data_IF_302185061948
#
_entry.id   IF_302185061948
#
_cell.length_a   1.000
_cell.length_b   1.000
_cell.length_c   1.000
_cell.angle_alpha   90.00
_cell.angle_beta   90.00
_cell.angle_gamma   90.00
#
_symmetry.space_group_name_H-M   'P 1'
#
loop_
_entity.id
_entity.type
_entity.pdbx_description
1 polymer ?
#
# COMPACT_ATOMS: atom_id res chain seq x y z
N UNK A 1 -9.52 32.49 -5.50
CA UNK A 1 -8.80 31.40 -6.41
C UNK A 1 -7.30 31.39 -5.30
N UNK A 2 -6.46 31.93 -6.26
CA UNK A 2 -4.78 32.25 -5.42
C UNK A 2 -5.12 32.60 -3.71
N UNK A 3 -5.44 34.04 -3.73
CA UNK A 3 -5.61 34.29 -2.21
C UNK A 3 -6.44 33.62 -1.56
N UNK A 4 -7.48 32.76 -1.63
CA UNK A 4 -8.47 32.12 -1.15
C UNK A 4 -7.73 30.83 -0.19
N UNK A 5 -7.23 30.03 -1.26
CA UNK A 5 -5.85 28.55 -1.47
C UNK A 5 -4.16 29.32 -0.25
N UNK A 6 -4.12 30.34 -0.17
CA UNK A 6 -3.02 30.99 0.65
C UNK A 6 -3.60 31.46 1.84
N UNK A 7 -4.94 31.97 2.30
CA UNK A 7 -5.57 32.29 2.84
C UNK A 7 -5.75 31.00 4.14
N UNK A 8 -6.03 30.45 3.29
CA UNK A 8 -6.41 28.57 4.10
C UNK A 8 -5.26 27.88 4.27
N UNK A 9 -3.88 27.73 3.70
CA UNK A 9 -2.87 27.45 4.04
C UNK A 9 -2.23 27.71 4.69
N UNK A 10 -2.54 29.26 4.86
CA UNK A 10 -1.59 29.95 6.20
C UNK A 10 -2.76 29.65 7.69
N UNK A 11 -4.14 29.69 7.76
CA UNK A 11 -5.34 29.37 8.65
C UNK A 11 -5.05 27.65 9.05
N UNK A 12 -4.69 26.78 7.91
CA UNK A 12 -4.53 25.68 8.44
C UNK A 12 -2.96 25.00 9.08
N UNK A 13 -2.22 26.19 8.72
CA UNK A 13 -0.68 26.28 9.13
C UNK A 13 -0.43 26.41 10.44
N UNK A 14 -0.98 27.68 10.23
CA UNK A 14 -1.20 28.18 12.00
C UNK A 14 -1.89 27.70 13.08
N UNK A 15 -3.05 26.93 12.64
CA UNK A 15 -2.90 25.99 13.65
C UNK A 15 -2.56 24.50 13.98
N UNK A 16 -1.66 24.36 13.03
CA UNK A 16 -1.49 22.92 12.92
C UNK A 16 0.26 23.30 13.68
N UNK A 17 0.91 24.64 13.48
CA UNK A 17 1.80 25.20 14.93
C UNK A 17 1.46 25.11 15.60
N UNK A 18 0.27 25.71 15.92
CA UNK A 18 -0.46 25.93 16.99
C UNK A 18 -0.63 24.35 17.82
N UNK A 19 -0.99 23.58 17.48
CA UNK A 19 -1.33 22.14 17.63
C UNK A 19 -0.12 21.12 18.11
N UNK A 20 0.66 21.04 16.96
CA UNK A 20 1.52 20.05 16.86
C UNK A 20 3.10 20.86 17.45
N UNK A 21 3.47 22.10 16.76
CA UNK A 21 4.49 22.13 16.93
C UNK A 21 4.92 23.06 18.28
N UNK A 22 3.99 23.79 18.71
CA UNK A 22 4.13 24.59 20.19
C UNK A 22 3.41 24.10 20.84
N UNK A 23 2.47 23.29 20.52
CA UNK A 23 1.37 22.50 21.83
C UNK A 23 0.96 23.05 22.58
N UNK A 24 0.66 24.90 21.84
CA UNK A 24 -0.54 25.31 22.59
C UNK A 24 -2.01 25.16 22.71
N UNK A 25 -2.28 24.23 21.53
CA UNK A 25 -4.00 24.09 21.62
C UNK A 25 -3.69 22.06 21.43
N UNK A 26 -5.16 22.20 21.84
CA UNK A 26 -5.15 20.33 21.69
C UNK A 26 -5.14 19.75 20.45
N UNK A 27 -4.38 18.59 19.71
CA UNK A 27 -4.95 18.34 18.85
C UNK A 27 -5.85 17.24 18.42
N UNK A 28 -7.04 16.72 19.54
CA UNK A 28 -8.05 16.27 19.42
C UNK A 28 -8.74 15.93 20.92
N UNK A 29 -9.57 15.24 20.47
CA UNK A 29 -10.55 15.16 22.09
C UNK A 29 -10.79 13.84 21.99
N UNK A 30 -10.27 12.60 22.95
CA UNK A 30 -10.33 11.26 23.06
C UNK A 30 -11.35 10.81 24.39
N UNK A 31 -12.31 10.23 24.31
CA UNK A 31 -12.84 9.78 25.68
C UNK A 31 -13.25 8.07 25.32
N UNK A 32 -12.77 7.56 26.42
CA UNK A 32 -12.95 6.19 26.59
C UNK A 32 -14.45 5.79 27.85
N UNK A 33 -15.31 4.79 27.33
CA UNK A 33 -16.53 4.56 27.88
C UNK A 33 -15.87 3.25 28.08
N UNK A 34 -16.61 2.49 29.45
CA UNK A 34 -16.86 1.50 29.41
C UNK A 34 -18.46 0.95 30.46
N UNK A 35 -18.69 -0.41 29.74
CA UNK A 35 -19.90 -0.59 30.41
C UNK A 35 -19.71 -2.09 29.90
N UNK A 36 -19.74 -2.72 31.69
CA UNK A 36 -18.94 -3.51 32.16
C UNK A 36 -17.45 -3.98 31.38
N UNK A 37 -17.64 -5.33 30.73
CA UNK A 37 -16.62 -5.56 30.02
C UNK A 37 -15.71 -4.95 28.38
N UNK A 38 -16.99 -4.37 28.16
CA UNK A 38 -16.93 -3.76 26.52
C UNK A 38 -16.65 -2.17 27.03
N UNK A 39 -15.35 -1.67 26.68
CA UNK A 39 -15.02 -1.02 26.01
C UNK A 39 -14.86 -0.13 25.04
N UNK A 40 -15.50 1.15 24.56
CA UNK A 40 -15.87 2.15 23.79
C UNK A 40 -14.46 3.04 24.23
N UNK A 41 -14.22 3.53 22.38
CA UNK A 41 -13.55 4.31 22.65
C UNK A 41 -13.99 5.57 21.53
N UNK A 42 -14.30 6.73 21.39
CA UNK A 42 -14.35 7.84 20.52
C UNK A 42 -13.22 9.14 20.85
N UNK A 43 -12.62 9.60 19.43
CA UNK A 43 -11.75 10.21 19.29
C UNK A 43 -12.15 10.86 18.08
N UNK A 44 -11.88 12.88 17.98
CA UNK A 44 -12.10 13.62 17.19
C UNK A 44 -10.63 14.34 17.34
N UNK A 45 -10.29 14.22 15.64
CA UNK A 45 -8.95 15.41 15.47
C UNK A 45 -9.45 16.82 15.28
N UNK A 46 -8.31 17.53 15.55
CA UNK A 46 -8.66 18.83 15.22
C UNK A 46 -8.11 19.51 13.58
N UNK A 47 -7.73 18.15 12.96
CA UNK A 47 -6.27 18.74 11.65
C UNK A 47 -7.59 19.15 10.44
N UNK A 48 -7.45 20.62 10.43
CA UNK A 48 -8.41 21.16 9.69
C UNK A 48 -7.83 20.84 8.02
N UNK A 49 -6.32 20.16 7.89
CA UNK A 49 -5.55 19.65 6.75
C UNK A 49 -6.70 18.19 6.49
N UNK A 50 -7.00 17.55 7.12
CA UNK A 50 -7.95 16.16 7.70
C UNK A 50 -9.56 16.61 6.78
N UNK A 51 -9.82 18.00 7.33
CA UNK A 51 -10.64 18.65 6.93
C UNK A 51 -10.74 18.78 5.07
N UNK A 52 -10.13 19.21 5.17
CA UNK A 52 -9.69 19.27 3.14
C UNK A 52 -9.56 18.03 2.64
N UNK A 53 -8.62 17.17 3.28
CA UNK A 53 -8.73 15.81 2.72
C UNK A 53 -10.05 15.04 2.67
N UNK A 54 -10.90 15.25 3.54
CA UNK A 54 -12.52 15.11 3.66
C UNK A 54 -13.12 15.32 2.56
N UNK A 55 -13.17 17.13 2.03
CA UNK A 55 -14.13 18.07 1.25
C UNK A 55 -12.89 17.31 -0.57
N UNK A 56 -11.63 16.80 -0.62
CA UNK A 56 -11.40 16.58 -1.80
C UNK A 56 -11.59 15.19 -2.24
N UNK A 57 -11.83 14.01 -0.93
CA UNK A 57 -12.04 12.82 -1.43
C UNK A 57 -13.55 12.39 -1.47
N UNK A 58 -14.52 13.38 -0.75
CA UNK A 58 -15.98 13.30 -0.81
C UNK A 58 -16.91 12.46 -0.37
N UNK A 59 -18.06 13.14 0.35
CA UNK A 59 -19.12 12.26 0.96
C UNK A 59 -18.73 10.42 1.18
N UNK A 60 -19.11 10.37 -0.06
CA UNK A 60 -19.20 8.64 -0.03
C UNK A 60 -18.06 7.55 0.13
N UNK A 61 -16.62 7.79 0.01
CA UNK A 61 -15.62 7.86 0.84
C UNK A 61 -15.34 8.60 2.10
N UNK A 62 -15.83 9.22 3.15
CA UNK A 62 -16.46 9.27 3.80
C UNK A 62 -17.50 8.73 4.43
N UNK A 63 -17.90 8.58 4.53
CA UNK A 63 -18.85 7.54 5.33
C UNK A 63 -18.75 5.93 4.97
N UNK A 64 -17.60 5.20 3.84
CA UNK A 64 -17.06 4.11 3.83
C UNK A 64 -16.12 4.24 4.91
N UNK A 65 -15.35 5.07 5.36
CA UNK A 65 -14.31 5.61 6.51
C UNK A 65 -15.23 5.36 7.33
N UNK A 66 -15.97 6.27 7.74
CA UNK A 66 -17.43 6.15 8.64
C UNK A 66 -17.90 4.87 9.61
N UNK A 67 -18.00 4.43 8.60
CA UNK A 67 -18.43 2.93 8.63
C UNK A 67 -17.95 1.74 9.05
N UNK A 68 -15.82 2.20 8.44
CA UNK A 68 -14.79 0.99 9.02
C UNK A 68 -14.98 1.72 10.50
N UNK A 69 -14.78 2.80 10.62
CA UNK A 69 -14.72 3.65 12.12
C UNK A 69 -15.90 2.69 13.14
N UNK A 70 -16.74 3.04 12.83
CA UNK A 70 -17.97 2.29 13.49
C UNK A 70 -18.27 0.78 13.80
N UNK A 71 -17.37 -0.15 12.92
CA UNK A 71 -17.51 -1.02 12.92
C UNK A 71 -16.35 -1.48 14.20
N UNK A 72 -15.23 -0.95 13.80
CA UNK A 72 -13.72 -0.92 14.41
C UNK A 72 -14.19 -0.82 15.83
N UNK A 73 -15.04 0.66 16.47
CA UNK A 73 -14.92 1.09 17.72
C UNK A 73 -16.16 1.01 18.16
N UNK A 74 -16.99 0.62 17.68
CA UNK A 74 -18.63 0.84 18.14
C UNK A 74 -18.75 -0.64 18.45
N UNK A 75 -18.53 -1.28 17.40
CA UNK A 75 -18.46 -3.23 17.54
C UNK A 75 -17.56 -4.02 17.95
N UNK A 76 -16.08 -4.02 16.88
CA UNK A 76 -14.95 -4.84 16.84
C UNK A 76 -14.26 -5.19 18.35
N UNK A 77 -13.95 -3.94 19.16
CA UNK A 77 -12.85 -3.51 20.08
C UNK A 77 -13.90 -3.98 21.10
N UNK A 78 -15.49 -3.48 21.24
CA UNK A 78 -15.95 -3.41 22.85
C UNK A 78 -16.65 -4.70 23.08
N UNK A 79 -16.73 -5.68 21.76
CA UNK A 79 -17.22 -7.07 22.01
C UNK A 79 -15.79 -8.22 22.22
N UNK A 80 -15.14 -7.99 22.04
CA UNK A 80 -13.49 -8.08 22.13
C UNK A 80 -12.51 -8.03 23.38
N UNK A 81 -12.87 -7.02 23.74
CA UNK A 81 -12.80 -6.45 25.10
C UNK A 81 -13.82 -7.26 26.16
N UNK A 82 -14.87 -7.10 25.94
CA UNK A 82 -16.36 -7.78 27.01
C UNK A 82 -15.58 -9.12 26.88
N UNK A 83 -15.33 -10.25 25.62
CA UNK A 83 -14.34 -11.28 25.43
C UNK A 83 -13.49 -11.79 26.42
N UNK A 84 -13.23 -10.75 27.38
CA UNK A 84 -12.23 -10.89 27.95
C UNK A 84 -10.39 -10.70 27.47
N UNK A 85 -10.49 -10.29 26.08
CA UNK A 85 -9.12 -9.80 25.28
C UNK A 85 -8.41 -9.07 25.25
N UNK A 86 -8.81 -8.06 26.31
CA UNK A 86 -8.25 -6.82 26.48
C UNK A 86 -6.96 -6.84 27.59
N UNK A 87 -5.80 -6.45 27.25
CA UNK A 87 -4.76 -6.87 28.01
C UNK A 87 -4.19 -5.11 28.42
N UNK A 88 -4.04 -4.51 29.75
CA UNK A 88 -3.90 -2.75 29.63
C UNK A 88 -4.38 -2.91 31.40
N UNK A 89 -3.39 -1.63 31.74
CA UNK A 89 -3.41 -1.37 33.20
C UNK A 89 -5.01 -0.34 33.23
N UNK A 90 -5.44 0.53 32.14
CA UNK A 90 -6.19 0.96 32.07
C UNK A 90 -7.20 0.77 30.69
N UNK A 91 -8.23 0.52 31.19
CA UNK A 91 -9.41 0.44 29.62
C UNK A 91 -9.04 1.25 28.13
N UNK A 92 -8.65 2.11 28.46
CA UNK A 92 -8.10 2.94 27.15
C UNK A 92 -7.04 2.00 26.33
N UNK A 93 -6.07 1.36 27.23
CA UNK A 93 -4.23 0.65 27.13
C UNK A 93 -5.33 -0.62 26.28
N UNK A 94 -6.51 -1.26 27.19
CA UNK A 94 -7.10 -2.75 26.82
C UNK A 94 -7.75 -2.11 25.64
N UNK A 95 -8.41 -1.46 24.99
CA UNK A 95 -9.06 -0.86 24.05
C UNK A 95 -8.15 -0.44 22.99
N UNK A 96 -7.00 -0.06 23.11
CA UNK A 96 -5.80 0.08 22.22
C UNK A 96 -4.92 -1.01 21.84
N UNK A 97 -4.91 -2.30 22.68
CA UNK A 97 -4.41 -3.57 22.67
C UNK A 97 -5.15 -4.66 22.25
N UNK A 98 -6.22 -4.60 22.09
CA UNK A 98 -7.42 -4.99 21.06
C UNK A 98 -7.75 -4.73 20.00
N UNK A 99 -7.52 -3.20 19.74
CA UNK A 99 -7.17 -2.74 18.32
C UNK A 99 -6.50 -3.11 17.62
N UNK A 100 -5.06 -3.06 18.39
CA UNK A 100 -3.99 -3.24 17.59
C UNK A 100 -3.38 -4.38 17.13
N UNK A 101 -3.50 -5.23 17.91
CA UNK A 101 -3.35 -6.72 17.84
C UNK A 101 -4.38 -7.51 17.05
N UNK A 102 -5.81 -6.66 17.13
CA UNK A 102 -6.79 -7.96 16.42
C UNK A 102 -7.35 -7.15 15.32
N UNK A 103 -8.29 -6.13 15.92
CA UNK A 103 -9.48 -5.26 14.82
C UNK A 103 -8.94 -5.36 13.70
N UNK A 104 -7.23 -4.57 13.96
CA UNK A 104 -6.75 -4.21 12.31
C UNK A 104 -6.24 -5.30 11.47
N UNK A 105 -6.19 -6.93 12.02
CA UNK A 105 -6.37 -7.84 11.30
C UNK A 105 -8.13 -8.10 10.63
N UNK A 106 -9.10 -7.90 11.28
CA UNK A 106 -10.26 -7.64 10.52
C UNK A 106 -10.37 -7.11 9.54
N UNK A 107 -9.72 -6.00 9.67
CA UNK A 107 -9.36 -4.97 8.62
C UNK A 107 -8.45 -5.54 7.21
N UNK A 108 -7.50 -5.96 7.65
CA UNK A 108 -6.68 -6.60 6.23
C UNK A 108 -7.49 -7.98 5.98
N UNK A 109 -7.88 -8.38 6.90
CA UNK A 109 -9.37 -9.67 6.27
C UNK A 109 -10.08 -9.05 5.00
N UNK A 110 -10.86 -8.04 5.64
CA UNK A 110 -11.65 -7.31 4.22
C UNK A 110 -11.04 -6.78 3.06
N UNK A 111 -9.87 -6.08 3.74
CA UNK A 111 -9.21 -5.51 2.11
C UNK A 111 -8.62 -6.45 0.92
N UNK A 112 -8.33 -7.76 2.07
CA UNK A 112 -7.88 -9.29 1.11
C UNK A 112 -8.78 -9.23 0.15
N UNK A 113 -9.83 -9.75 1.19
CA UNK A 113 -10.47 -9.88 0.18
C UNK A 113 -11.42 -9.16 -0.97
N UNK A 114 -11.45 -7.99 -0.52
CA UNK A 114 -12.27 -6.38 -1.50
C UNK A 114 -10.66 -6.35 -2.82
N UNK A 115 -9.48 -6.57 -2.29
CA UNK A 115 -8.30 -6.42 -3.30
C UNK A 115 -8.03 -8.00 -4.28
N UNK A 116 -8.86 -8.77 -3.81
CA UNK A 116 -8.87 -10.38 -4.66
C UNK A 116 -10.24 -10.35 -5.47
N UNK A 117 -11.17 -9.79 -4.88
CA UNK A 117 -12.22 -9.46 -5.59
C UNK A 117 -12.50 -8.53 -6.89
N UNK A 118 -11.79 -7.44 -6.62
CA UNK A 118 -11.14 -6.26 -7.38
C UNK A 118 -10.73 -6.71 -8.82
N UNK A 119 -9.26 -7.59 -8.49
CA UNK A 119 -8.28 -7.84 -9.90
C UNK A 119 -9.33 -9.29 -10.13
N UNK A 120 -9.68 -10.31 -9.86
CA UNK A 120 -10.65 -11.06 -10.08
C UNK A 120 -12.15 -10.68 -11.05
N UNK A 121 -12.28 -9.64 -11.30
CA UNK A 121 -13.38 -8.98 -11.64
C UNK A 121 -12.96 -7.98 -12.64
N UNK A 122 -11.54 -7.66 -13.15
CA UNK A 122 -10.75 -6.90 -13.81
C UNK A 122 -9.69 -7.52 -14.65
N UNK A 123 -9.80 -9.07 -14.19
CA UNK A 123 -9.41 -10.01 -15.00
C UNK A 123 -9.65 -10.10 -16.68
N UNK A 124 -10.91 -10.33 -17.00
CA UNK A 124 -11.26 -10.14 -18.44
C UNK A 124 -10.70 -9.04 -19.08
N UNK A 125 -11.17 -7.84 -18.72
CA UNK A 125 -11.09 -6.58 -19.41
C UNK A 125 -9.58 -6.24 -19.76
N UNK A 126 -8.67 -7.04 -18.49
CA UNK A 126 -6.78 -6.82 -18.39
C UNK A 126 -6.81 -7.66 -19.66
N UNK A 127 -6.93 -8.86 -19.62
CA UNK A 127 -6.48 -10.01 -20.79
C UNK A 127 -7.07 -9.45 -22.12
N UNK A 128 -8.08 -8.38 -22.12
CA UNK A 128 -8.36 -8.18 -23.64
C UNK A 128 -7.68 -7.39 -23.93
N UNK A 129 -7.35 -6.22 -23.02
CA UNK A 129 -6.23 -5.01 -23.28
C UNK A 129 -5.09 -5.51 -23.35
N UNK A 130 -4.28 -6.53 -23.02
CA UNK A 130 -2.86 -7.20 -23.63
C UNK A 130 -3.16 -7.95 -24.69
N UNK A 131 -4.25 -8.32 -24.90
CA UNK A 131 -4.68 -9.18 -26.64
C UNK A 131 -4.74 -8.13 -27.80
N UNK A 132 -5.25 -7.29 -27.52
CA UNK A 132 -5.33 -5.69 -28.21
C UNK A 132 -3.96 -5.54 -28.28
N UNK A 133 -3.39 -5.20 -27.55
CA UNK A 133 -1.99 -4.58 -28.33
C UNK A 133 -0.84 -5.57 -28.66
N UNK A 134 -0.93 -7.23 -28.47
CA UNK A 134 -0.26 -7.53 -28.96
C UNK A 134 -0.99 -7.87 -30.37
N UNK A 135 -2.25 -7.52 -30.78
CA UNK A 135 -2.37 -7.78 -31.93
C UNK A 135 -1.90 -6.35 -32.82
N UNK A 136 -1.84 -5.65 -32.15
CA UNK A 136 -1.54 -4.21 -32.98
C UNK A 136 0.03 -3.96 -33.34
N UNK A 137 0.67 -4.49 -31.94
CA UNK A 137 2.34 -4.87 -32.47
C UNK A 137 2.53 -5.48 -33.73
N UNK A 138 1.74 -6.97 -34.05
CA UNK A 138 2.34 -7.40 -35.23
C UNK A 138 1.90 -6.95 -36.48
N UNK A 139 1.03 -5.84 -36.57
CA UNK A 139 0.35 -5.12 -37.63
C UNK A 139 1.08 -3.89 -38.05
N UNK A 140 1.68 -3.06 -36.61
CA UNK A 140 2.06 -1.80 -37.15
C UNK A 140 3.87 -1.97 -36.99
N UNK A 141 4.12 -2.99 -37.17
CA UNK A 141 5.93 -2.93 -36.75
C UNK A 141 6.84 -2.54 -35.80
N UNK A 142 8.04 -2.23 -35.67
CA UNK A 142 8.88 -1.75 -34.78
C UNK A 142 9.22 -0.60 -34.24
N UNK A 143 8.66 0.64 -35.62
CA UNK A 143 8.86 1.66 -35.68
C UNK A 143 8.02 2.94 -34.90
N UNK A 144 8.69 4.32 -34.01
CA UNK A 144 8.15 4.88 -33.08
C UNK A 144 6.75 5.21 -34.65
N UNK A 145 5.88 5.63 -33.81
CA UNK A 145 4.55 5.99 -35.05
C UNK A 145 4.59 7.40 -35.62
N UNK A 146 4.67 7.43 -37.06
CA UNK A 146 4.92 8.42 -38.25
C UNK A 146 4.48 9.60 -37.48
N UNK A 147 4.74 10.70 -38.36
CA UNK A 147 4.33 11.66 -38.50
C UNK A 147 2.71 11.69 -38.56
N UNK A 148 2.41 10.54 -39.74
CA UNK A 148 1.32 10.47 -40.39
C UNK A 148 0.00 9.81 -39.34
N UNK A 149 0.26 9.28 -37.56
CA UNK A 149 -0.49 8.73 -36.86
C UNK A 149 -0.81 10.31 -36.15
N UNK A 150 -2.62 10.74 -35.75
CA UNK A 150 -2.67 11.49 -34.89
C UNK A 150 -1.78 11.90 -33.55
N UNK A 151 -1.82 13.35 -32.98
CA UNK A 151 -0.79 13.20 -31.93
C UNK A 151 -1.45 12.22 -30.64
N UNK A 152 -2.49 12.43 -30.41
CA UNK A 152 -3.15 11.54 -28.96
C UNK A 152 -2.91 10.18 -29.58
N UNK A 153 -2.51 9.31 -30.54
CA UNK A 153 -2.50 8.43 -30.50
C UNK A 153 -0.83 7.81 -30.84
N UNK A 154 0.10 8.56 -31.11
CA UNK A 154 1.49 8.10 -30.87
C UNK A 154 2.15 7.80 -29.54
N UNK A 155 1.77 6.16 -29.58
CA UNK A 155 2.51 5.67 -28.07
C UNK A 155 3.92 4.90 -28.19
N UNK A 156 4.44 4.79 -27.46
CA UNK A 156 5.65 3.95 -27.63
C UNK A 156 5.47 2.44 -27.62
N UNK A 157 6.29 2.28 -28.89
CA UNK A 157 5.92 1.02 -29.52
C UNK A 157 6.21 0.01 -28.33
N UNK A 158 5.05 -0.74 -28.20
CA UNK A 158 5.05 -2.23 -27.40
C UNK A 158 7.05 -3.06 -27.65
N UNK A 159 7.20 -3.42 -28.72
CA UNK A 159 8.70 -4.05 -28.62
C UNK A 159 9.38 -2.94 -27.54
N UNK A 160 9.23 -2.11 -27.47
CA UNK A 160 10.31 -0.84 -26.72
C UNK A 160 9.90 -1.35 -25.21
N UNK A 161 8.89 -0.67 -25.24
CA UNK A 161 8.06 -1.74 -23.68
C UNK A 161 8.33 -2.84 -22.91
N UNK A 162 8.66 -4.04 -24.29
CA UNK A 162 8.67 -5.18 -23.95
C UNK A 162 10.14 -5.31 -23.76
N UNK A 163 11.17 -4.72 -24.59
CA UNK A 163 12.88 -4.61 -24.03
C UNK A 163 12.81 -4.00 -22.74
N UNK A 164 12.56 -3.05 -23.03
CA UNK A 164 12.41 -2.11 -21.67
C UNK A 164 12.35 -3.16 -19.93
N UNK A 165 11.03 -3.81 -20.70
CA UNK A 165 10.36 -4.57 -19.01
C UNK A 165 11.73 -6.08 -18.48
N UNK A 166 12.39 -6.34 -19.88
CA UNK A 166 13.16 -7.77 -19.90
C UNK A 166 14.50 -6.92 -19.53
N UNK A 167 15.16 -5.64 -20.06
CA UNK A 167 15.80 -5.53 -19.42
C UNK A 167 16.02 -4.86 -17.45
N UNK A 168 14.72 -4.28 -17.49
CA UNK A 168 14.80 -3.96 -15.95
C UNK A 168 14.73 -5.37 -14.95
N UNK A 169 14.65 -6.46 -15.80
CA UNK A 169 14.43 -7.79 -15.30
C UNK A 169 15.75 -8.16 -14.24
N UNK A 170 17.09 -7.36 -15.17
CA UNK A 170 18.29 -7.90 -14.55
C UNK A 170 18.82 -6.99 -13.53
N UNK A 171 18.29 -5.50 -13.46
CA UNK A 171 18.64 -4.94 -12.11
C UNK A 171 17.73 -5.10 -11.02
N UNK A 172 16.48 -5.96 -11.20
CA UNK A 172 15.49 -6.35 -10.53
C UNK A 172 16.00 -7.44 -9.89
N UNK A 173 16.64 -8.29 -10.62
CA UNK A 173 17.25 -9.72 -9.71
C UNK A 173 18.80 -9.53 -9.17
N UNK A 174 19.69 -8.46 -9.72
CA UNK A 174 20.33 -8.08 -9.27
C UNK A 174 19.98 -7.05 -7.37
N UNK A 175 18.93 -6.47 -7.57
CA UNK A 175 18.39 -6.36 -6.14
C UNK A 175 18.11 -7.50 -4.78
N UNK A 176 17.60 -8.31 -5.69
CA UNK A 176 16.88 -9.52 -4.64
C UNK A 176 18.44 -10.12 -4.15
N UNK A 177 19.20 -10.31 -4.97
CA UNK A 177 20.60 -11.15 -5.07
C UNK A 177 21.70 -10.24 -4.06
N UNK A 178 21.62 -8.88 -4.33
CA UNK A 178 22.17 -8.45 -3.37
C UNK A 178 21.86 -8.18 -2.20
N UNK A 179 19.93 -8.04 -1.78
CA UNK A 179 19.47 -8.18 -0.73
C UNK A 179 19.74 -9.70 0.36
N UNK A 180 19.59 -10.84 -0.54
CA UNK A 180 20.08 -12.13 -0.08
C UNK A 180 21.40 -12.37 -0.18
N UNK A 181 22.59 -11.67 -0.19
CA UNK A 181 23.90 -12.07 -0.33
C UNK A 181 24.25 -12.22 1.42
N UNK A 182 23.70 -11.59 2.22
CA UNK A 182 23.97 -11.37 3.53
C UNK A 182 23.15 -13.02 4.12
N UNK A 183 22.16 -13.59 3.65
CA UNK A 183 21.52 -14.36 4.42
C UNK A 183 22.78 -15.69 3.54
N UNK A 184 22.85 -16.98 4.44
CA UNK A 184 23.80 -17.92 4.34
C UNK A 184 23.21 -19.26 3.74
N UNK A 185 22.05 -18.66 2.31
CA UNK A 185 21.44 -19.34 1.79
C UNK A 185 22.22 -20.52 0.70
N UNK A 186 23.12 -20.56 0.80
CA UNK A 186 24.10 -21.42 -0.34
C UNK A 186 23.81 -21.73 -1.38
N UNK A 187 23.10 -23.08 -1.65
CA UNK A 187 22.91 -22.70 -3.04
C UNK A 187 21.64 -22.55 -3.44
N UNK A 188 20.77 -22.60 -2.40
CA UNK A 188 19.19 -22.13 -2.69
C UNK A 188 19.35 -20.58 -3.00
N UNK A 189 20.35 -19.53 -3.01
CA UNK A 189 20.21 -17.77 -3.35
C UNK A 189 20.10 -17.92 -4.99
N UNK A 190 20.06 -19.18 -5.54
CA UNK A 190 20.06 -18.58 -7.56
C UNK A 190 18.81 -18.92 -7.43
N UNK A 191 17.69 -20.19 -6.69
CA UNK A 191 16.55 -20.47 -6.79
C UNK A 191 15.58 -19.21 -6.46
N UNK A 192 15.90 -18.56 -5.55
CA UNK A 192 15.28 -17.60 -4.24
C UNK A 192 15.42 -16.93 -5.42
N UNK A 193 16.49 -15.91 -6.00
CA UNK A 193 16.40 -14.63 -6.88
C UNK A 193 15.70 -15.21 -8.34
N UNK A 194 15.62 -16.30 -9.04
CA UNK A 194 14.70 -16.23 -9.76
C UNK A 194 13.34 -16.33 -9.14
N UNK A 195 13.17 -17.33 -8.59
CA UNK A 195 11.71 -17.10 -7.99
C UNK A 195 11.03 -16.07 -7.69
N UNK A 196 12.23 -14.74 -6.71
CA UNK A 196 11.11 -13.71 -6.32
C UNK A 196 11.38 -13.16 -7.88
N UNK A 197 11.90 -12.94 -8.71
CA UNK A 197 12.31 -12.19 -10.09
C UNK A 197 10.85 -12.29 -10.91
N UNK A 198 10.63 -13.66 -11.07
CA UNK A 198 9.56 -14.30 -11.85
C UNK A 198 8.45 -13.82 -11.43
N UNK A 199 8.12 -13.82 -9.59
CA UNK A 199 6.95 -13.68 -9.28
C UNK A 199 6.78 -11.96 -8.64
N UNK A 200 7.73 -11.65 -8.96
CA UNK A 200 7.99 -9.59 -9.04
C UNK A 200 7.13 -9.23 -10.67
N UNK A 201 7.73 -9.92 -11.39
CA UNK A 201 7.43 -9.76 -13.32
C UNK A 201 6.35 -9.96 -12.85
N UNK A 202 5.49 -11.28 -12.83
CA UNK A 202 4.03 -11.52 -13.26
C UNK A 202 3.49 -11.24 -12.87
N UNK A 203 3.80 -11.21 -10.66
CA UNK A 203 2.45 -10.95 -10.27
C UNK A 203 2.29 -9.41 -10.11
N UNK A 204 3.43 -8.62 -10.45
CA UNK A 204 3.58 -7.19 -10.65
C UNK A 204 2.31 -6.54 -11.81
N UNK A 205 3.12 -7.50 -12.67
CA UNK A 205 2.58 -7.11 -14.34
C UNK A 205 0.75 -7.41 -13.73
N UNK A 206 -0.26 -8.33 -13.22
CA UNK A 206 -1.02 -8.49 -12.85
C UNK A 206 -1.52 -7.16 -12.31
N UNK A 207 -1.19 -7.05 -10.93
CA UNK A 207 -1.44 -6.17 -10.49
C UNK A 207 -1.17 -4.68 -10.87
N UNK A 208 -0.43 -4.39 -11.54
CA UNK A 208 0.02 -3.10 -12.33
C UNK A 208 -1.40 -2.83 -13.26
N UNK A 209 -1.69 -4.11 -13.85
CA UNK A 209 -2.61 -3.81 -15.26
C UNK A 209 -3.83 -3.40 -14.46
N UNK A 210 -4.06 -3.85 -12.79
CA UNK A 210 -5.47 -4.22 -12.28
C UNK A 210 -5.29 -2.51 -11.59
N UNK A 211 -4.50 -2.32 -11.70
CA UNK A 211 -4.27 -0.66 -10.56
C UNK A 211 -4.38 0.26 -11.98
N UNK A 212 -4.07 0.05 -12.98
CA UNK A 212 -3.83 0.94 -13.82
C UNK A 212 -5.03 1.17 -14.52
N UNK A 213 -5.83 0.21 -15.05
CA UNK A 213 -7.03 0.18 -15.28
C UNK A 213 -8.09 0.94 -14.25
N UNK A 214 -8.43 0.83 -13.27
CA UNK A 214 -8.89 1.14 -12.64
C UNK A 214 -8.76 2.79 -12.08
N UNK A 215 -7.28 2.93 -12.12
CA UNK A 215 -6.76 4.54 -12.06
C UNK A 215 -7.76 5.07 -13.39
N UNK A 216 -7.61 4.68 -14.93
CA UNK A 216 -7.93 5.19 -15.84
C UNK A 216 -9.69 5.29 -15.58
N UNK A 217 -10.37 4.01 -14.98
CA UNK A 217 -11.78 4.65 -15.17
C UNK A 217 -12.35 5.48 -13.91
N UNK A 218 -11.97 5.29 -12.80
CA UNK A 218 -12.54 5.44 -11.26
C UNK A 218 -11.62 6.47 -10.81
N UNK A 219 -10.05 6.39 -10.85
CA UNK A 219 -9.40 7.71 -10.14
C UNK A 219 -7.98 6.86 -9.42
N UNK A 220 -6.90 7.51 -8.92
CA UNK A 220 -5.94 6.58 -7.96
C UNK A 220 -6.42 6.58 -6.76
N UNK A 221 -7.13 7.34 -6.22
CA UNK A 221 -7.52 7.36 -5.43
C UNK A 221 -8.29 5.78 -4.79
N UNK A 222 -9.21 5.65 -5.26
CA UNK A 222 -10.01 4.49 -5.42
C UNK A 222 -9.23 3.47 -5.78
N UNK A 223 -7.83 3.32 -6.29
CA UNK A 223 -7.23 2.23 -6.60
C UNK A 223 -6.98 0.79 -5.43
N UNK A 224 -6.85 -0.15 -5.72
CA UNK A 224 -6.73 -1.10 -4.77
C UNK A 224 -5.35 -1.20 -4.03
N UNK A 225 -4.30 -0.55 -4.49
CA UNK A 225 -2.98 -0.78 -3.88
C UNK A 225 -2.79 -1.07 -2.62
N UNK A 226 -3.30 -0.48 -1.66
CA UNK A 226 -3.31 -1.37 -0.38
C UNK A 226 -4.12 -3.14 -0.16
N UNK A 227 -4.48 -3.25 -0.96
CA UNK A 227 -5.46 -4.76 -0.79
C UNK A 227 -3.69 -5.46 -1.66
N UNK A 228 -3.42 -4.94 -2.69
CA UNK A 228 -2.53 -5.91 -3.55
C UNK A 228 -1.34 -5.60 -2.68
N UNK A 229 -0.74 -4.91 -1.69
CA UNK A 229 0.22 -4.50 -0.65
C UNK A 229 0.02 -5.92 0.34
N UNK A 230 -1.14 -5.84 1.00
CA UNK A 230 -1.52 -6.88 1.70
C UNK A 230 -1.65 -8.27 1.46
N UNK A 231 -1.75 -8.83 0.26
CA UNK A 231 -1.65 -10.16 -0.63
C UNK A 231 -0.58 -10.50 -1.01
N UNK A 232 0.10 -9.23 -1.42
CA UNK A 232 1.90 -9.97 -1.86
C UNK A 232 2.31 -10.09 -0.59
N UNK A 233 2.01 -9.44 0.33
CA UNK A 233 3.14 -9.91 1.60
C UNK A 233 2.62 -10.79 2.10
N UNK A 234 1.66 -11.32 2.09
CA UNK A 234 0.76 -12.70 2.40
C UNK A 234 1.26 -13.76 1.28
N UNK A 235 0.97 -13.76 0.50
CA UNK A 235 1.89 -14.99 -0.58
C UNK A 235 3.41 -15.13 -0.37
N UNK A 236 3.94 -13.93 -0.20
CA UNK A 236 5.39 -14.03 -0.22
C UNK A 236 5.96 -14.46 0.79
N UNK A 237 5.20 -14.28 2.21
CA UNK A 237 5.71 -14.54 3.30
C UNK A 237 5.19 -16.18 3.33
N UNK A 238 4.20 -16.75 3.10
CA UNK A 238 3.82 -17.99 2.73
C UNK A 238 4.68 -18.59 1.93
N UNK A 239 5.04 -18.12 0.56
CA UNK A 239 5.41 -18.98 -0.62
C UNK A 239 7.30 -18.82 -0.16
N UNK A 240 7.99 -17.67 0.24
CA UNK A 240 9.32 -18.21 0.75
C UNK A 240 9.60 -18.68 1.50
N UNK A 241 9.15 -19.51 2.39
CA UNK A 241 9.47 -20.76 3.39
C UNK A 241 9.13 -22.15 2.86
N UNK A 242 8.43 -21.62 1.25
CA UNK A 242 8.55 -23.15 0.92
C UNK A 242 9.50 -23.25 -0.17
N UNK A 243 10.33 -21.93 -0.91
CA UNK A 243 11.65 -22.20 -1.70
C UNK A 243 12.61 -22.57 -0.95
N UNK A 244 13.19 -21.89 -0.39
CA UNK A 244 13.83 -21.47 0.49
C UNK A 244 14.61 -22.57 2.22
N UNK A 245 13.19 -23.10 2.10
CA UNK A 245 13.09 -23.86 3.46
C UNK A 245 12.83 -23.02 4.58
N UNK A 246 12.00 -23.54 5.71
CA UNK A 246 12.14 -22.92 6.81
C UNK A 246 13.54 -22.88 7.97
N UNK A 247 13.86 -21.36 7.42
CA UNK A 247 15.23 -21.58 7.95
C UNK A 247 15.32 -21.52 9.33
N UNK A 248 16.46 -22.17 10.19
CA UNK A 248 16.59 -22.96 11.68
C UNK A 248 17.13 -21.71 12.38
N UNK A 249 16.18 -20.77 12.55
CA UNK A 249 16.02 -19.70 14.01
C UNK A 249 15.72 -18.10 13.44
N UNK A 250 16.29 -17.16 14.30
CA UNK A 250 15.48 -15.69 14.53
C UNK A 250 15.82 -15.38 13.07
N UNK A 251 17.45 -15.36 13.11
CA UNK A 251 18.14 -14.76 11.27
C UNK A 251 17.08 -14.60 10.36
N UNK A 252 16.95 -15.86 10.26
CA UNK A 252 16.37 -16.22 8.81
C UNK A 252 15.25 -16.22 9.13
N UNK A 253 14.09 -15.89 9.92
CA UNK A 253 12.98 -15.66 9.71
C UNK A 253 12.72 -14.43 9.80
N UNK A 254 14.13 -12.99 10.44
CA UNK A 254 13.92 -11.97 10.06
C UNK A 254 14.13 -11.58 8.42
N UNK A 255 15.19 -12.50 7.72
CA UNK A 255 15.76 -12.34 6.41
C UNK A 255 14.26 -12.53 5.21
N UNK A 256 13.46 -13.51 5.82
CA UNK A 256 12.48 -14.20 4.92
C UNK A 256 11.02 -12.64 5.22
N UNK A 257 11.03 -12.14 6.71
CA UNK A 257 9.93 -11.27 6.63
C UNK A 257 10.19 -10.32 5.61
N UNK A 258 11.75 -10.11 5.85
CA UNK A 258 12.52 -8.78 4.74
C UNK A 258 12.11 -9.19 3.47
N UNK A 259 12.49 -9.94 2.73
CA UNK A 259 12.28 -10.70 1.37
C UNK A 259 11.50 -10.45 1.16
N UNK A 260 10.09 -10.92 1.93
CA UNK A 260 8.40 -10.73 1.30
C UNK A 260 7.87 -9.17 1.79
N UNK A 261 8.70 -8.33 2.35
CA UNK A 261 7.99 -6.83 2.73
C UNK A 261 8.93 -6.61 1.67
N UNK A 262 10.03 -6.79 0.85
CA UNK A 262 10.82 -5.88 0.04
C UNK A 262 10.10 -6.39 -1.27
N UNK A 263 9.46 -7.49 -1.59
CA UNK A 263 9.34 -8.13 -3.27
C UNK A 263 7.82 -7.15 -3.12
N UNK A 264 7.26 -7.18 -1.48
CA UNK A 264 5.63 -6.93 -1.57
C UNK A 264 5.76 -5.32 -1.87
N UNK A 265 7.13 -4.38 -1.53
CA UNK A 265 7.45 -2.73 -1.89
C UNK A 265 7.76 -3.13 -3.25
N UNK A 266 8.31 -3.98 -3.95
CA UNK A 266 8.45 -4.06 -5.66
C UNK A 266 7.57 -3.28 -6.45
N UNK A 267 6.41 -4.65 -5.84
CA UNK A 267 5.16 -4.66 -6.23
C UNK A 267 3.98 -3.42 -6.51
N UNK A 268 4.00 -3.24 -5.14
CA UNK A 268 3.01 -2.46 -4.84
C UNK A 268 3.66 -0.77 -5.58
N UNK A 269 5.19 -0.71 -5.33
CA UNK A 269 5.93 0.55 -6.71
C UNK A 269 5.46 0.38 -7.66
N UNK A 270 5.45 -0.76 -8.23
CA UNK A 270 4.84 -1.21 -9.90
C UNK A 270 3.26 -0.60 -10.24
N UNK A 271 2.56 -0.89 -9.27
CA UNK A 271 1.09 -0.88 -9.41
C UNK A 271 0.78 0.63 -9.03
N UNK A 272 1.49 1.83 -7.88
CA UNK A 272 1.68 2.34 -7.78
C UNK A 272 2.00 3.38 -9.24
N UNK A 273 2.74 2.90 -9.83
CA UNK A 273 3.90 4.22 -10.66
C UNK A 273 2.50 3.49 -12.22
N UNK A 274 2.25 2.36 -12.01
CA UNK A 274 1.11 2.12 -13.64
C UNK A 274 -0.25 3.07 -13.26
N UNK A 275 -0.69 3.33 -11.88
CA UNK A 275 -1.75 3.76 -11.66
C UNK A 275 -1.46 5.25 -12.04
N UNK A 276 -0.55 5.80 -11.72
CA UNK A 276 -0.24 7.11 -12.03
C UNK A 276 0.10 7.44 -13.45
N UNK A 277 0.66 6.29 -14.37
CA UNK A 277 0.72 6.41 -15.56
C UNK A 277 -0.45 6.75 -16.57
N UNK A 278 -1.66 5.73 -15.95
CA UNK A 278 -3.08 6.16 -16.90
C UNK A 278 -3.82 6.80 -16.14
N UNK A 279 -3.30 7.44 -15.03
CA UNK A 279 -4.07 9.04 -14.64
C UNK A 279 -3.44 10.25 -16.04
N UNK A 280 -1.92 10.43 -15.85
CA UNK A 280 -1.79 11.40 -16.72
C UNK A 280 -2.11 10.61 -17.87
N UNK A 281 -1.68 10.00 -18.58
CA UNK A 281 -2.22 9.67 -19.84
C UNK A 281 -4.11 10.23 -20.52
N UNK A 282 -4.59 9.51 -19.12
CA UNK A 282 -6.34 10.03 -19.43
C UNK A 282 -6.19 11.30 -19.48
N UNK A 283 -5.48 12.76 -18.41
CA UNK A 283 -5.34 13.89 -18.77
C UNK A 283 -5.07 14.27 -19.98
N UNK A 284 -3.84 13.57 -20.32
CA UNK A 284 -3.49 13.97 -21.69
C UNK A 284 -4.33 14.03 -22.79
N UNK A 285 -4.92 12.95 -22.88
CA UNK A 285 -5.71 13.01 -23.63
C UNK A 285 -6.91 13.96 -23.69
N UNK A 286 -7.88 14.28 -22.76
CA UNK A 286 -7.82 15.44 -22.34
C UNK A 286 -7.56 16.78 -23.28
N UNK A 287 -6.59 16.98 -23.24
CA UNK A 287 -5.47 18.26 -23.74
C UNK A 287 -4.61 17.76 -24.78
N UNK A 288 -4.96 16.70 -26.02
CA UNK A 288 -4.38 16.77 -27.02
C UNK A 288 -2.68 16.51 -26.73
N UNK A 289 -2.34 15.56 -25.97
CA UNK A 289 -1.01 15.56 -25.45
C UNK A 289 -0.68 14.51 -26.46
N UNK A 290 0.82 14.36 -26.18
CA UNK A 290 1.39 13.23 -27.34
C UNK A 290 2.07 11.93 -25.90
N UNK A 291 1.37 10.82 -26.21
CA UNK A 291 1.09 9.79 -24.93
C UNK A 291 2.72 9.09 -24.51
N UNK A 292 3.37 9.05 -25.64
CA UNK A 292 5.14 8.79 -25.20
C UNK A 292 5.77 9.68 -24.78
N UNK A 293 5.82 11.03 -25.03
CA UNK A 293 6.12 12.27 -24.20
C UNK A 293 6.04 12.27 -22.70
N UNK A 294 4.37 11.74 -22.80
CA UNK A 294 4.06 11.70 -20.80
C UNK A 294 5.02 10.72 -20.28
N UNK A 295 5.17 9.43 -21.27
CA UNK A 295 5.53 7.78 -20.49
C UNK A 295 7.29 8.73 -20.43
N UNK A 296 7.59 8.97 -20.97
CA UNK A 296 9.59 9.66 -21.25
C UNK A 296 9.40 10.34 -19.75
N UNK A 297 8.72 11.67 -19.79
CA UNK A 297 9.06 12.36 -18.55
C UNK A 297 8.43 11.91 -17.41
N UNK A 298 7.56 10.68 -17.42
CA UNK A 298 7.12 10.03 -15.85
C UNK A 298 8.23 8.85 -15.95
N UNK A 299 8.90 8.48 -16.27
CA UNK A 299 10.41 7.91 -16.52
C UNK A 299 11.39 8.74 -15.34
N UNK A 300 11.90 9.97 -15.89
CA UNK A 300 12.42 11.00 -15.36
C UNK A 300 11.77 11.22 -13.73
N UNK A 301 10.71 11.31 -13.97
CA UNK A 301 9.82 11.79 -12.42
C UNK A 301 10.46 10.63 -11.83
N UNK A 302 10.05 9.29 -11.94
CA UNK A 302 10.52 8.00 -11.08
C UNK A 302 12.00 8.22 -10.80
N UNK A 303 12.74 8.17 -11.55
CA UNK A 303 14.54 8.57 -10.94
C UNK A 303 14.53 9.46 -10.33
N UNK A 304 13.66 10.97 -10.70
CA UNK A 304 14.28 12.00 -9.42
C UNK A 304 13.42 11.76 -8.17
N UNK A 305 12.23 11.04 -8.39
CA UNK A 305 11.85 10.60 -7.18
C UNK A 305 12.22 9.74 -6.47
N UNK A 306 12.66 8.98 -7.05
CA UNK A 306 13.70 7.70 -6.41
C UNK A 306 14.79 8.29 -5.58
N UNK A 307 15.54 9.34 -5.95
CA UNK A 307 16.90 10.02 -5.50
C UNK A 307 16.40 11.16 -4.40
N UNK A 308 15.54 11.63 -4.52
CA UNK A 308 14.80 12.51 -3.47
C UNK A 308 14.54 11.76 -2.30
N UNK A 309 13.56 10.98 -2.21
CA UNK A 309 12.55 10.32 -1.28
C UNK A 309 13.26 9.30 -0.19
N UNK A 310 13.76 8.68 -1.05
CA UNK A 310 15.10 7.56 -0.12
C UNK A 310 15.66 8.36 0.60
N UNK A 311 16.75 9.89 0.45
CA UNK A 311 17.46 10.65 1.47
C UNK A 311 16.33 11.31 2.72
N UNK A 312 15.06 11.35 1.94
CA UNK A 312 14.35 12.24 3.33
C UNK A 312 13.64 11.50 4.33
N UNK A 313 13.54 10.14 3.60
CA UNK A 313 12.92 8.93 4.24
C UNK A 313 14.06 8.74 5.10
N UNK A 314 15.28 8.44 5.13
CA UNK A 314 16.30 8.11 5.78
C UNK A 314 16.31 9.10 6.89
N UNK A 315 16.37 10.28 6.43
CA UNK A 315 16.56 11.82 7.57
C UNK A 315 15.58 11.64 8.21
N UNK A 316 14.49 11.35 7.75
CA UNK A 316 12.91 11.39 8.77
C UNK A 316 13.04 10.39 9.69
N UNK A 317 13.57 8.80 9.27
CA UNK A 317 13.78 7.66 10.20
C UNK A 317 14.53 8.31 11.55
N UNK A 318 16.09 8.59 10.85
CA UNK A 318 17.24 9.20 11.88
C UNK A 318 16.96 10.13 12.35
N UNK A 319 15.90 11.18 12.38
CA UNK A 319 15.68 12.11 13.28
C UNK A 319 14.65 11.67 14.24
N UNK A 320 13.16 10.99 14.28
CA UNK A 320 12.24 10.81 14.66
C UNK A 320 11.49 9.35 14.96
N UNK A 321 12.72 8.30 13.88
CA UNK A 321 12.11 6.77 13.88
C UNK A 321 11.06 6.33 13.62
N UNK A 322 10.45 5.27 13.26
CA UNK A 322 9.20 4.74 12.67
C UNK A 322 8.32 3.87 14.75
N UNK A 323 7.38 4.31 14.70
CA UNK A 323 6.40 3.20 15.70
C UNK A 323 7.54 1.92 15.98
N UNK A 324 7.53 1.10 16.69
CA UNK A 324 8.34 -0.12 16.51
C UNK A 324 9.60 -0.42 16.34
N UNK A 325 10.09 1.08 15.76
CA UNK A 325 11.63 0.56 15.53
C UNK A 325 12.30 2.56 15.22
N UNK A 326 13.49 2.21 16.12
CA UNK A 326 14.35 3.73 16.53
C UNK A 326 15.61 3.37 16.22
N UNK A 327 16.18 4.39 15.25
CA UNK A 327 17.57 4.69 14.77
C UNK A 327 18.75 4.40 15.43
N UNK A 328 17.96 4.88 16.96
CA UNK A 328 18.99 5.41 18.43
C UNK A 328 18.60 5.59 19.41
N UNK A 329 19.25 4.58 20.42
CA UNK A 329 18.73 4.26 21.93
C UNK A 329 18.41 5.76 22.86
N UNK A 330 17.47 5.73 23.70
CA UNK A 330 17.31 6.89 24.19
C UNK A 330 16.18 7.69 23.54
N UNK A 331 16.00 7.40 22.51
CA UNK A 331 14.76 8.70 21.54
C UNK A 331 13.69 7.67 22.22
N UNK A 332 12.43 8.86 22.52
CA UNK A 332 11.46 8.66 22.85
C UNK A 332 10.36 8.33 22.00
N UNK A 333 9.88 7.31 22.25
CA UNK A 333 9.04 6.70 21.49
C UNK A 333 7.96 7.16 21.04
N UNK A 334 7.41 7.95 22.37
CA UNK A 334 5.99 9.21 21.74
C UNK A 334 5.93 9.93 20.71
N UNK A 335 7.59 10.25 20.05
CA UNK A 335 8.03 11.33 18.73
C UNK A 335 7.82 10.34 17.57
N UNK A 336 7.79 9.08 17.84
CA UNK A 336 8.21 8.07 16.75
C UNK A 336 6.65 8.41 15.36
N UNK A 337 7.19 8.18 14.48
CA UNK A 337 6.28 8.78 12.90
C UNK A 337 5.41 7.59 13.16
N UNK A 338 4.08 7.76 13.15
CA UNK A 338 3.29 6.07 13.08
C UNK A 338 3.22 5.57 11.58
N UNK A 339 3.63 4.55 11.19
CA UNK A 339 3.80 3.82 9.81
C UNK A 339 2.46 3.19 9.86
N UNK A 340 0.95 2.82 9.74
CA UNK A 340 0.42 2.15 10.08
C UNK A 340 0.32 0.76 9.03
N UNK A 341 0.32 1.18 7.65
CA UNK A 341 0.18 0.30 6.76
C UNK A 341 1.55 -0.44 6.07
N UNK A 342 2.69 0.09 6.82
CA UNK A 342 4.29 -0.57 6.48
C UNK A 342 3.85 -1.46 8.20
N UNK A 343 3.27 -1.18 8.89
CA UNK A 343 3.37 -1.80 10.61
C UNK A 343 2.24 -3.30 10.31
N UNK A 344 0.95 -2.91 9.70
CA UNK A 344 0.22 -4.01 9.31
C UNK A 344 0.97 -4.95 8.99
N UNK A 345 1.52 -4.61 7.61
CA UNK A 345 1.95 -5.53 6.64
C UNK A 345 3.28 -6.10 6.82
N UNK A 346 4.05 -5.94 7.86
CA UNK A 346 5.08 -6.27 8.46
C UNK A 346 4.60 -6.93 9.88
N UNK A 347 3.65 -7.26 9.99
CA UNK A 347 2.53 -7.92 11.88
C UNK A 347 2.26 -8.96 10.94
N UNK A 348 1.78 -9.01 9.52
CA UNK A 348 0.59 -9.94 9.13
C UNK A 348 2.45 -10.98 8.71
N UNK A 349 3.34 -10.62 7.68
CA UNK A 349 3.99 -11.10 7.14
C UNK A 349 4.99 -12.07 8.53
N UNK A 350 5.08 -10.99 9.48
CA UNK A 350 5.46 -11.65 10.97
C UNK A 350 5.01 -12.71 11.56
N UNK A 351 3.88 -12.76 11.46
CA UNK A 351 2.86 -13.36 11.87
C UNK A 351 2.94 -14.53 11.17
N UNK A 352 2.89 -14.71 9.95
CA UNK A 352 2.95 -16.13 9.21
C UNK A 352 4.08 -16.80 9.12
N UNK A 353 5.13 -16.13 9.30
CA UNK A 353 6.87 -16.93 9.46
C UNK A 353 6.78 -17.39 10.80
N UNK A 354 6.38 -16.40 11.83
CA UNK A 354 6.29 -17.25 12.97
C UNK A 354 5.26 -18.31 13.48
N UNK A 355 3.81 -18.34 12.54
CA UNK A 355 3.10 -19.08 13.09
C UNK A 355 2.15 -18.77 14.30
N UNK A 356 2.28 -17.06 14.40
CA UNK A 356 1.54 -16.91 15.49
C UNK A 356 0.24 -15.97 14.83
N UNK A 357 0.17 -15.47 13.38
CA UNK A 357 -1.25 -15.05 13.16
C UNK A 357 -2.06 -15.00 13.38
N UNK A 358 -3.16 -14.48 13.99
CA UNK A 358 -4.51 -14.92 14.58
C UNK A 358 -5.73 -15.18 13.46
N UNK A 359 -5.46 -16.12 12.90
CA UNK A 359 -6.13 -16.50 11.13
C UNK A 359 -7.63 -16.28 11.93
N UNK A 360 -8.21 -16.55 13.14
CA UNK A 360 -9.51 -16.12 13.38
C UNK A 360 -9.73 -14.46 12.73
N UNK A 361 -9.10 -14.20 13.27
CA UNK A 361 -9.67 -12.34 13.15
C UNK A 361 -9.09 -12.24 11.20
N UNK A 362 -8.42 -12.61 10.58
CA UNK A 362 -8.01 -12.73 9.31
C UNK A 362 -9.69 -12.75 8.54
N UNK A 363 -9.69 -14.24 9.25
CA UNK A 363 -11.03 -14.83 8.58
C UNK A 363 -12.08 -14.27 8.40
N UNK A 364 -12.51 -13.91 10.03
CA UNK A 364 -13.39 -13.37 10.21
C UNK A 364 -14.00 -12.26 9.51
N UNK A 365 -12.67 -11.30 8.88
CA UNK A 365 -12.39 -9.96 8.21
C UNK A 365 -12.92 -10.48 6.69
N UNK A 366 -12.11 -11.55 6.60
CA UNK A 366 -12.47 -12.13 4.97
C UNK A 366 -14.01 -12.48 4.97
N UNK A 367 -15.11 -13.01 6.14
CA UNK A 367 -15.94 -13.28 5.88
C UNK A 367 -16.75 -11.72 5.74
N UNK A 368 -16.64 -11.16 6.26
CA UNK A 368 -17.52 -9.53 6.50
C UNK A 368 -17.22 -9.12 5.06
N UNK A 369 -15.97 -9.15 4.33
CA UNK A 369 -15.50 -8.31 3.42
C UNK A 369 -16.29 -8.95 2.06
N UNK A 370 -16.27 -10.53 2.13
CA UNK A 370 -17.32 -11.46 1.04
C UNK A 370 -18.60 -10.85 1.53
N UNK A 371 -19.47 -10.42 2.62
CA UNK A 371 -20.39 -10.30 2.36
C UNK A 371 -20.61 -8.47 2.53
N UNK A 372 -19.33 -7.62 2.56
CA UNK A 372 -19.48 -6.37 1.68
C UNK A 372 -19.95 -6.75 0.39
N UNK A 373 -18.68 -7.28 -0.49
CA UNK A 373 -18.64 -7.05 -1.65
C UNK A 373 -20.07 -7.91 -2.33
N UNK A 374 -20.67 -8.60 -1.58
CA UNK A 374 -21.64 -9.42 -2.07
C UNK A 374 -22.98 -8.50 -2.23
N UNK A 375 -23.21 -7.52 -1.16
CA UNK A 375 -23.74 -6.04 -1.14
C UNK A 375 -23.61 -5.35 -1.84
N UNK A 376 -22.33 -5.05 -2.34
CA UNK A 376 -22.00 -4.24 -3.54
C UNK A 376 -22.52 -4.77 -5.08
N UNK A 377 -22.24 -5.68 -4.86
CA UNK A 377 -22.13 -6.54 -6.54
C UNK A 377 -23.34 -6.93 -6.63
#
# INVERSE_FOLDING_TARGET
GLRDLLAAAAGAGAIGLATTGFRVLADGVHGTLAAGGAVFRVGTGFSLALVGVGYLVGIGACLALLTGVAIAWGVAVPLLTALGQGEGATHAEMAEAVWSGQVRLIGAGIIAVGGLWTVGSLARPVLGSVATALASARKDGSGLPGRDHPRGERDLPITWVGGALLALTVPLAWLFANFASGAELGGSLPVLVVAATVFAVLFGFLMAATCGYLAGLLGSSSSPISGIGILTAMAAAVLLPLLIGRSAGPEGDRFVIAMALLVAAVIVTMASIANDNLQDLKTGQLVDATPWRQQAVLVVGVAVGAAVVAPLLSLLYEAYGFVGSLPREGMDAANAMPAPQAALTSQIAAGIVHGTLPWRMVLVGAGLGAVLVAVEA
#
